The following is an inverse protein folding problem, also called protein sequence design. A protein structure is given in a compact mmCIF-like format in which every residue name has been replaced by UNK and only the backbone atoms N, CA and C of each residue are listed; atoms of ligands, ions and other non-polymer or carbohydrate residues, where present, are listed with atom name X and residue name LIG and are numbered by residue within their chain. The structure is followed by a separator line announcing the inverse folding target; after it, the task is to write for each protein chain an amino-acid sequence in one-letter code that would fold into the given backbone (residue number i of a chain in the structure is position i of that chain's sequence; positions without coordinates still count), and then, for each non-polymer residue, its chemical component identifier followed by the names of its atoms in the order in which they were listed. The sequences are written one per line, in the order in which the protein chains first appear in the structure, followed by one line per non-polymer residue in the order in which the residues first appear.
data_IF_880887999319
#
_entry.id   IF_880887999319
#
_cell.length_a   1.000
_cell.length_b   1.000
_cell.length_c   1.000
_cell.angle_alpha   90.00
_cell.angle_beta   90.00
_cell.angle_gamma   90.00
#
_symmetry.space_group_name_H-M   'P 1'
#
loop_
_entity.id
_entity.type
_entity.pdbx_description
1 polymer ?
#
# COMPACT_ATOMS: atom_id res chain seq x y z
N UNK A 1 -2.91 -34.63 -8.64
CA UNK A 1 -3.37 -34.42 -7.70
C UNK A 1 -4.78 -35.59 -6.70
N UNK A 2 -5.00 -35.88 -5.46
CA UNK A 2 -5.29 -37.46 -5.40
C UNK A 2 -6.34 -37.39 -4.09
N UNK A 3 -6.44 -35.77 -3.59
CA UNK A 3 -7.14 -35.50 -2.32
C UNK A 3 -8.57 -35.56 -2.68
N UNK A 4 -9.62 -36.89 -1.51
CA UNK A 4 -10.73 -36.71 -1.66
C UNK A 4 -11.26 -35.69 -1.32
N UNK A 5 -12.49 -34.67 -1.53
CA UNK A 5 -13.18 -33.83 -0.13
C UNK A 5 -12.71 -32.48 -0.37
N UNK A 6 -13.18 -31.68 -0.06
CA UNK A 6 -13.06 -30.54 -0.16
C UNK A 6 -11.60 -29.99 1.07
N UNK A 7 -10.88 -29.31 0.37
CA UNK A 7 -10.02 -28.56 1.15
C UNK A 7 -10.01 -27.64 2.03
N UNK A 8 -9.70 -27.26 3.31
CA UNK A 8 -9.45 -26.42 3.87
C UNK A 8 -8.21 -25.43 3.96
N UNK A 9 -7.98 -24.58 4.43
CA UNK A 9 -7.30 -23.81 4.25
C UNK A 9 -6.97 -23.24 5.32
N UNK A 10 -5.36 -22.74 6.35
CA UNK A 10 -4.77 -21.81 7.38
C UNK A 10 -3.84 -21.14 7.37
N UNK A 11 -3.51 -20.92 8.34
CA UNK A 11 -2.12 -19.67 8.33
C UNK A 11 -1.46 -21.01 9.30
N UNK A 12 -0.64 -21.22 9.17
CA UNK A 12 0.44 -22.15 9.64
C UNK A 12 1.52 -20.89 10.78
N UNK A 13 2.07 -20.23 10.43
CA UNK A 13 3.27 -19.79 10.91
C UNK A 13 3.38 -18.03 10.05
N UNK A 14 3.66 -17.43 10.98
CA UNK A 14 4.22 -16.27 9.98
C UNK A 14 2.69 -15.21 10.20
N UNK A 15 2.92 -13.76 9.15
CA UNK A 15 1.27 -13.05 9.35
C UNK A 15 0.94 -12.42 8.04
N UNK A 16 -0.04 -12.90 7.56
CA UNK A 16 -0.49 -11.88 6.72
C UNK A 16 -0.65 -10.19 6.72
N UNK A 17 -0.54 -8.98 6.03
CA UNK A 17 -0.41 -8.28 5.64
C UNK A 17 -1.64 -7.45 6.66
N UNK A 18 -1.38 -6.95 7.28
CA UNK A 18 -2.80 -5.85 8.30
C UNK A 18 -3.82 -5.75 7.18
N UNK A 19 -4.74 -5.92 7.38
CA UNK A 19 -5.88 -5.86 6.26
C UNK A 19 -6.45 -6.74 5.37
N UNK A 20 -5.39 -8.13 5.29
CA UNK A 20 -5.63 -9.04 4.64
C UNK A 20 -6.52 -10.36 5.71
N UNK A 21 -7.18 -11.50 5.10
CA UNK A 21 -7.45 -12.52 5.90
C UNK A 21 -7.68 -13.55 4.57
N UNK A 22 -6.95 -14.99 5.16
CA UNK A 22 -7.05 -15.99 4.36
C UNK A 22 -8.48 -16.88 4.92
N UNK A 23 -8.56 -16.72 3.83
CA UNK A 23 -10.72 -17.87 3.81
C UNK A 23 -10.07 -18.97 3.46
N UNK A 24 -10.98 -19.74 4.64
CA UNK A 24 -10.86 -21.65 4.76
C UNK A 24 -11.00 -22.41 3.27
N UNK A 25 -11.33 -21.96 2.33
CA UNK A 25 -12.09 -22.14 0.65
C UNK A 25 -10.19 -21.59 0.28
N UNK A 26 -8.99 -21.26 0.84
CA UNK A 26 -7.78 -20.55 0.20
C UNK A 26 -7.61 -19.26 -0.58
N UNK A 27 -8.74 -18.28 0.02
CA UNK A 27 -8.52 -16.96 -0.54
C UNK A 27 -7.96 -16.23 0.03
N UNK A 28 -7.03 -14.95 -0.58
CA UNK A 28 -6.93 -14.14 0.31
C UNK A 28 -7.35 -13.16 -0.10
N UNK A 29 -8.11 -12.65 1.09
CA UNK A 29 -8.67 -11.62 0.40
C UNK A 29 -9.04 -10.10 1.31
N UNK A 30 -8.85 -8.79 1.00
CA UNK A 30 -8.65 -7.58 1.79
C UNK A 30 -8.01 -6.62 0.97
N UNK A 31 -7.72 -5.58 1.91
CA UNK A 31 -6.94 -4.39 1.44
C UNK A 31 -5.49 -3.90 2.60
N UNK A 32 -4.68 -4.74 1.70
CA UNK A 32 -3.08 -4.24 2.98
C UNK A 32 -2.73 -2.59 3.43
N UNK A 33 -2.76 -2.18 4.58
CA UNK A 33 -2.69 -1.27 4.83
C UNK A 33 -0.94 -0.49 5.65
N UNK A 34 -0.04 -1.81 5.01
CA UNK A 34 0.90 -1.40 5.64
C UNK A 34 2.03 -1.99 4.95
N UNK A 35 3.10 -1.00 4.38
CA UNK A 35 4.19 -1.78 3.14
C UNK A 35 5.35 -2.09 4.11
N UNK A 36 5.81 -3.14 3.20
CA UNK A 36 6.60 -3.78 3.84
C UNK A 36 6.71 -5.53 3.51
N UNK A 37 7.65 -6.38 3.83
CA UNK A 37 7.63 -7.89 3.32
C UNK A 37 6.85 -8.25 4.35
N UNK A 38 5.84 -9.56 3.79
CA UNK A 38 5.19 -10.59 4.68
C UNK A 38 5.74 -11.31 4.56
N UNK A 39 6.36 -12.49 5.05
CA UNK A 39 5.94 -13.85 5.06
C UNK A 39 5.12 -14.74 5.93
N UNK A 40 4.57 -16.11 5.91
CA UNK A 40 3.78 -16.25 6.45
C UNK A 40 3.77 -18.23 5.07
N UNK A 41 3.20 -19.00 6.21
CA UNK A 41 3.24 -20.66 5.50
C UNK A 41 1.49 -20.63 5.47
N UNK A 42 1.24 -21.60 4.56
CA UNK A 42 -0.14 -21.87 4.82
C UNK A 42 -0.41 -23.31 4.48
N UNK A 43 -0.86 -23.92 5.49
CA UNK A 43 -1.29 -25.14 5.22
C UNK A 43 -2.33 -25.76 4.65
N UNK A 44 -2.64 -26.45 3.91
CA UNK A 44 -3.98 -26.88 3.07
C UNK A 44 -4.31 -28.59 3.97
N UNK A 45 -5.54 -28.66 4.04
CA UNK A 45 -5.82 -29.74 4.74
C UNK A 45 -6.79 -30.26 3.93
N UNK A 46 -7.05 -32.25 3.54
CA UNK A 46 -7.56 -32.46 3.01
C UNK A 46 -8.99 -33.01 3.26
N UNK A 47 -10.06 -33.77 3.13
CA UNK A 47 -11.15 -34.23 3.52
C UNK A 47 -11.04 -35.47 4.67
N UNK A 48 -9.82 -36.04 4.57
CA UNK A 48 -8.98 -37.05 4.71
C UNK A 48 -8.06 -37.01 6.15
N UNK A 49 -7.93 -35.34 6.32
CA UNK A 49 -7.00 -34.84 7.30
C UNK A 49 -5.57 -35.09 6.37
N UNK A 50 -5.21 -35.55 5.56
CA UNK A 50 -4.06 -34.88 5.26
C UNK A 50 -3.57 -33.78 4.91
N UNK A 51 -2.06 -33.40 5.17
CA UNK A 51 -1.75 -32.33 5.33
C UNK A 51 -0.63 -31.80 3.77
N UNK A 52 -0.60 -30.30 3.45
CA UNK A 52 0.35 -29.83 2.99
C UNK A 52 0.68 -28.48 3.34
N UNK A 53 2.01 -28.04 3.15
CA UNK A 53 2.08 -26.89 3.74
C UNK A 53 3.50 -26.24 2.80
N UNK A 54 2.65 -24.84 2.37
CA UNK A 54 3.81 -23.95 1.48
C UNK A 54 4.19 -23.04 2.08
N UNK A 55 5.60 -22.20 2.33
CA UNK A 55 6.01 -20.48 2.34
C UNK A 55 5.65 -19.76 1.38
N UNK A 56 5.42 -19.05 1.95
CA UNK A 56 4.99 -17.56 0.83
C UNK A 56 5.73 -16.49 1.45
N UNK A 57 5.94 -15.42 0.31
CA UNK A 57 6.55 -13.88 1.04
C UNK A 57 5.56 -13.07 -0.04
N UNK A 58 5.23 -12.12 1.03
CA UNK A 58 4.36 -11.11 -0.06
C UNK A 58 5.21 -9.68 0.16
N UNK A 59 5.25 -9.08 -0.63
CA UNK A 59 5.45 -7.42 -0.30
C UNK A 59 4.88 -6.62 -1.18
N UNK A 60 4.16 -5.77 -0.04
CA UNK A 60 3.18 -4.79 -0.38
C UNK A 60 4.38 -3.28 -0.72
N UNK A 61 3.87 -2.68 -1.28
CA UNK A 61 4.67 -1.60 -1.74
C UNK A 61 4.23 -0.37 -0.88
N UNK A 62 4.96 0.61 -1.02
CA UNK A 62 4.45 2.13 -0.16
C UNK A 62 3.65 2.68 -1.58
N UNK A 63 2.78 3.73 -0.77
CA UNK A 63 1.68 4.11 -1.99
C UNK A 63 2.85 5.65 -2.23
N UNK A 64 2.74 5.93 -3.73
CA UNK A 64 3.43 7.20 -4.08
C UNK A 64 2.43 8.20 -4.20
N UNK A 65 3.12 9.43 -3.81
CA UNK A 65 2.80 10.69 -3.55
C UNK A 65 3.01 11.25 -4.84
N UNK A 66 1.90 12.26 -5.24
CA UNK A 66 2.55 12.96 -5.96
C UNK A 66 1.79 14.27 -6.53
N UNK A 67 2.41 15.35 -6.45
CA UNK A 67 2.19 17.08 -6.07
C UNK A 67 1.62 17.27 -7.76
N UNK A 68 0.74 18.04 -7.89
CA UNK A 68 0.39 19.16 -9.15
C UNK A 68 0.16 20.31 -8.59
N UNK A 69 0.28 21.34 -9.58
CA UNK A 69 1.24 20.61 -11.27
C UNK A 69 2.39 20.31 -10.82
N UNK A 70 2.76 20.11 -12.00
CA UNK A 70 4.54 19.31 -11.93
C UNK A 70 5.60 20.78 -12.09
N UNK A 71 5.11 21.88 -12.69
CA UNK A 71 5.68 23.18 -13.17
C UNK A 71 5.03 24.18 -12.68
N UNK A 72 5.10 25.31 -11.91
CA UNK A 72 4.68 26.28 -11.84
C UNK A 72 4.72 27.54 -12.98
N UNK A 73 3.71 28.41 -13.44
CA UNK A 73 3.43 29.38 -14.72
C UNK A 73 4.50 30.72 -13.69
N UNK A 74 5.18 31.03 -14.44
CA UNK A 74 5.97 32.32 -14.51
C UNK A 74 5.38 33.22 -13.60
N UNK A 75 5.84 34.45 -12.90
CA UNK A 75 5.27 35.47 -12.45
C UNK A 75 5.73 36.84 -12.86
N UNK A 76 5.26 38.00 -12.83
CA UNK A 76 5.27 38.92 -13.18
C UNK A 76 5.42 39.91 -12.34
N UNK A 77 6.40 40.51 -12.20
CA UNK A 77 6.81 41.73 -10.95
C UNK A 77 5.58 42.43 -11.13
N UNK A 78 5.62 42.74 -9.06
CA UNK A 78 4.61 44.13 -9.03
C UNK A 78 3.30 43.77 -8.95
N UNK A 79 3.10 42.16 -9.57
CA UNK A 79 1.81 41.54 -9.88
C UNK A 79 1.27 40.53 -8.48
N UNK A 80 0.48 40.04 -8.32
CA UNK A 80 -0.14 39.40 -6.90
C UNK A 80 0.03 37.83 -8.11
N UNK A 81 0.77 36.81 -7.39
CA UNK A 81 0.68 35.76 -7.86
C UNK A 81 -0.04 34.19 -7.18
N UNK A 82 -0.53 33.85 -7.26
CA UNK A 82 -1.91 32.81 -6.59
C UNK A 82 -1.66 31.37 -7.64
N UNK A 83 -1.40 30.29 -7.23
CA UNK A 83 -1.33 29.18 -7.92
C UNK A 83 -1.80 28.09 -6.18
N UNK A 84 -2.31 27.25 -6.88
CA UNK A 84 -2.84 25.97 -6.04
C UNK A 84 -1.76 24.71 -6.24
N UNK A 85 -1.23 24.34 -5.13
CA UNK A 85 -0.67 23.16 -5.23
C UNK A 85 -1.76 21.68 -4.93
N UNK A 86 -1.51 20.72 -5.16
CA UNK A 86 -2.31 19.47 -4.77
C UNK A 86 -1.72 18.25 -4.74
N UNK A 87 -2.14 17.57 -3.41
CA UNK A 87 -1.50 16.50 -3.90
C UNK A 87 -1.88 15.01 -3.31
N UNK A 88 -1.84 14.31 -4.26
CA UNK A 88 -2.58 13.05 -3.88
C UNK A 88 -1.64 11.86 -4.34
N UNK A 89 -2.50 10.53 -3.91
CA UNK A 89 -1.90 9.22 -3.33
C UNK A 89 -1.31 8.86 -1.93
N UNK A 90 -1.58 7.98 -1.44
CA UNK A 90 -0.95 7.98 -0.19
C UNK A 90 -2.46 7.43 0.75
N UNK A 91 -2.27 7.70 1.81
CA UNK A 91 -3.64 7.70 3.06
C UNK A 91 -3.29 8.92 3.92
N UNK A 92 -4.05 9.57 4.72
CA UNK A 92 -3.96 10.57 5.57
C UNK A 92 -3.75 12.41 5.35
N UNK A 93 -3.27 13.08 5.98
CA UNK A 93 -3.47 14.42 5.68
C UNK A 93 -1.79 14.41 4.80
N UNK A 94 -1.81 15.68 4.20
CA UNK A 94 -1.13 15.98 3.18
C UNK A 94 -0.11 18.04 3.72
N UNK A 95 1.17 17.81 3.87
CA UNK A 95 1.28 19.12 4.94
C UNK A 95 2.56 19.32 3.22
N UNK A 96 2.70 20.06 3.36
CA UNK A 96 3.69 20.64 1.73
C UNK A 96 4.08 21.92 2.63
N UNK A 97 5.50 21.59 2.33
CA UNK A 97 7.21 22.46 2.77
C UNK A 97 7.69 22.65 1.93
N UNK A 98 8.88 23.49 1.56
CA UNK A 98 9.66 24.03 0.81
C UNK A 98 10.64 23.01 0.98
N UNK A 99 11.11 22.18 -0.19
CA UNK A 99 12.38 21.13 0.00
C UNK A 99 13.32 21.62 0.09
N UNK A 100 13.47 23.37 -0.59
CA UNK A 100 14.61 23.71 -1.06
C UNK A 100 14.63 24.85 -1.48
N UNK A 101 15.73 25.86 -1.53
CA UNK A 101 15.06 27.24 -1.90
C UNK A 101 14.49 27.77 -1.36
N UNK A 102 14.29 29.54 -1.53
CA UNK A 102 13.83 30.60 -0.61
C UNK A 102 12.40 30.65 -1.87
N UNK A 103 11.06 31.06 -1.07
CA UNK A 103 9.70 31.94 -2.04
C UNK A 103 10.36 33.21 -2.29
N UNK A 104 10.34 33.66 -3.49
CA UNK A 104 10.54 35.43 -3.66
C UNK A 104 9.84 36.27 -2.56
N UNK A 105 10.27 36.89 -2.19
CA UNK A 105 9.78 38.43 -1.37
C UNK A 105 8.51 38.34 -1.59
N UNK A 106 7.16 38.27 -0.89
CA UNK A 106 5.48 38.40 -1.16
C UNK A 106 5.28 37.15 -1.45
N UNK A 107 6.01 36.17 -1.78
CA UNK A 107 5.30 34.86 -1.87
C UNK A 107 5.07 33.82 -0.80
N UNK A 108 3.93 33.69 -0.22
CA UNK A 108 4.35 32.41 0.72
C UNK A 108 3.04 31.03 -0.11
N UNK A 109 3.63 29.74 0.86
CA UNK A 109 3.02 28.66 1.64
C UNK A 109 1.70 28.27 1.33
#
# INVERSE_FOLDING_TARGET
SGGTGSYTFSLASGSLPPGVALSSAGALVGTPTTAGPFSFTITATDGNHFTGSQAYTVTIGTPTIAITPATLPGGVAGTAYSQTLTASGGTGSYTFSLASGSLPPGVAL
#
